data_IF_082914914514
#
_entry.id   IF_082914914514
#
_cell.length_a   1.000
_cell.length_b   1.000
_cell.length_c   1.000
_cell.angle_alpha   90.00
_cell.angle_beta   90.00
_cell.angle_gamma   90.00
#
_symmetry.space_group_name_H-M   'P 1'
#
loop_
_entity.id
_entity.type
_entity.pdbx_description
1 polymer ?
#
# COMPACT_ATOMS: atom_id res chain seq x y z
N UNK A 1 -4.38 6.77 23.41
CA UNK A 1 -3.83 5.32 23.55
C UNK A 1 -4.16 5.06 21.68
N UNK A 2 -2.50 4.02 21.10
CA UNK A 2 -2.98 3.88 19.95
C UNK A 2 -2.41 2.03 19.71
N UNK A 3 -2.33 1.73 18.92
CA UNK A 3 -2.17 0.13 18.59
C UNK A 3 -1.53 0.18 17.25
N UNK A 4 -0.46 -1.31 16.99
CA UNK A 4 -0.26 -1.33 15.33
C UNK A 4 -0.58 -2.46 15.32
N UNK A 5 -1.17 -2.32 14.25
CA UNK A 5 -2.08 -3.29 13.18
C UNK A 5 -1.29 -4.29 12.27
N UNK A 6 -0.95 -5.41 11.99
CA UNK A 6 -0.77 -6.03 10.46
C UNK A 6 -1.26 -6.25 9.74
N UNK A 7 -1.09 -6.07 7.99
CA UNK A 7 -1.97 -6.17 7.23
C UNK A 7 -0.95 -6.82 5.80
N UNK A 8 -1.47 -7.70 5.40
CA UNK A 8 -1.04 -8.26 4.37
C UNK A 8 -1.31 -7.75 2.86
N UNK A 9 -0.36 -7.05 2.33
CA UNK A 9 -1.15 -6.20 0.43
C UNK A 9 -0.65 -7.09 -0.55
N UNK A 10 -1.78 -7.14 -1.30
CA UNK A 10 -1.66 -8.03 -2.65
C UNK A 10 -1.04 -7.49 -3.67
N UNK A 11 0.12 -8.24 -3.75
CA UNK A 11 0.95 -7.31 -4.82
C UNK A 11 0.17 -7.24 -6.35
N UNK A 12 -0.93 -8.73 -6.66
CA UNK A 12 -1.20 -8.31 -8.18
C UNK A 12 -2.53 -7.50 -8.28
N UNK A 13 -3.21 -7.20 -6.78
CA UNK A 13 -3.81 -5.74 -7.15
C UNK A 13 -3.49 -4.50 -7.61
N UNK A 14 -4.65 -3.95 -8.53
CA UNK A 14 -4.28 -2.44 -8.81
C UNK A 14 -3.87 -1.37 -7.96
N UNK A 15 -4.68 -1.82 -6.74
CA UNK A 15 -4.87 -1.09 -5.68
C UNK A 15 -5.57 -2.16 -4.40
N UNK A 16 -4.84 -1.83 -2.89
CA UNK A 16 -5.36 -2.15 -1.86
C UNK A 16 -5.98 -0.89 -1.11
N UNK A 17 -6.95 -1.25 -0.66
CA UNK A 17 -7.76 -0.52 0.03
C UNK A 17 -7.96 -0.87 1.87
N UNK A 18 -7.89 -0.39 2.22
CA UNK A 18 -7.75 -0.11 3.79
C UNK A 18 -8.74 0.69 4.66
N UNK A 19 -9.23 0.48 5.18
CA UNK A 19 -10.26 1.73 6.34
C UNK A 19 -9.46 1.58 7.58
N UNK A 20 -9.04 2.84 7.55
CA UNK A 20 -7.82 3.49 8.98
C UNK A 20 -8.20 4.35 9.49
N UNK A 21 -8.31 4.52 11.00
CA UNK A 21 -8.63 6.04 11.71
C UNK A 21 -7.31 6.96 11.37
N UNK A 22 -8.29 8.44 11.08
CA UNK A 22 -7.49 9.74 10.73
C UNK A 22 -6.44 9.83 11.87
N UNK A 23 -5.36 9.85 11.05
CA UNK A 23 -3.65 10.22 11.93
C UNK A 23 -2.77 8.95 11.89
N UNK A 24 -3.54 7.79 11.59
CA UNK A 24 -2.92 6.69 11.28
C UNK A 24 -1.51 6.84 10.38
N UNK A 25 -0.13 5.89 11.09
CA UNK A 25 1.16 6.00 9.98
C UNK A 25 1.51 4.69 9.69
N UNK A 26 2.17 3.90 8.53
CA UNK A 26 3.08 2.78 8.24
C UNK A 26 4.05 3.25 8.97
N UNK A 27 4.09 2.19 9.50
CA UNK A 27 5.77 2.33 10.35
C UNK A 27 6.84 1.12 10.16
N UNK A 28 6.14 0.17 9.36
CA UNK A 28 7.49 -0.76 8.70
C UNK A 28 6.41 -1.69 7.74
N UNK A 29 7.45 -2.22 6.67
CA UNK A 29 7.45 -2.72 5.39
C UNK A 29 8.09 -4.04 5.87
N UNK A 30 7.68 -5.48 5.31
CA UNK A 30 8.39 -6.62 4.83
C UNK A 30 8.15 -7.30 4.45
N UNK A 31 9.12 -8.08 3.62
CA UNK A 31 8.64 -8.62 2.44
C UNK A 31 8.07 -10.31 2.86
N UNK A 32 7.44 -11.22 3.23
CA UNK A 32 6.80 -12.39 4.21
C UNK A 32 7.37 -13.40 3.00
N UNK A 33 8.58 -13.97 3.48
CA UNK A 33 8.75 -15.36 2.89
C UNK A 33 7.48 -16.22 2.96
N UNK A 34 6.86 -16.31 3.73
CA UNK A 34 5.12 -17.34 3.65
C UNK A 34 4.34 -17.30 2.54
N UNK A 35 4.15 -16.18 2.53
CA UNK A 35 2.57 -16.11 1.72
C UNK A 35 3.42 -15.20 0.35
N UNK A 36 5.10 -14.80 0.38
CA UNK A 36 5.46 -14.04 -1.20
C UNK A 36 4.59 -12.84 -0.77
N UNK A 37 4.37 -12.31 0.13
CA UNK A 37 3.53 -10.92 -0.35
C UNK A 37 4.20 -9.49 0.98
N UNK A 38 3.74 -8.53 0.59
CA UNK A 38 4.62 -7.32 1.37
C UNK A 38 3.37 -7.21 2.43
N UNK A 39 4.15 -7.41 4.01
CA UNK A 39 3.18 -6.91 5.41
C UNK A 39 3.59 -5.77 5.67
N UNK A 40 2.78 -4.79 6.13
CA UNK A 40 2.63 -3.73 6.66
C UNK A 40 2.11 -3.53 7.47
N UNK A 41 3.00 -2.77 8.87
CA UNK A 41 2.37 -2.53 10.14
C UNK A 41 1.87 -0.81 10.41
N UNK A 42 0.85 -0.98 10.56
CA UNK A 42 0.19 0.78 10.68
C UNK A 42 0.00 0.78 11.76
N UNK A 43 0.71 2.01 12.82
CA UNK A 43 -0.19 2.71 13.82
C UNK A 43 -1.24 3.06 13.68
N UNK A 44 -2.27 2.93 14.25
CA UNK A 44 -3.44 3.25 14.75
C UNK A 44 -4.00 4.24 15.89
N UNK A 45 -4.23 5.55 16.26
CA UNK A 45 -4.63 5.62 17.23
C UNK A 45 -6.29 5.31 17.50
N UNK A 46 -6.30 4.90 19.13
CA UNK A 46 -7.74 3.99 19.55
C UNK A 46 -8.85 5.20 20.01
N UNK A 47 -8.95 6.43 19.33
CA UNK A 47 -9.86 7.12 19.65
C UNK A 47 -11.43 6.77 19.29
N UNK A 48 -12.08 6.90 19.69
CA UNK A 48 -13.39 6.21 19.24
C UNK A 48 -14.04 7.52 18.36
N UNK A 49 -13.64 8.48 18.56
CA UNK A 49 -13.84 9.87 18.21
C UNK A 49 -13.42 10.30 16.57
N UNK A 50 -12.24 9.68 16.36
CA UNK A 50 -11.98 10.08 15.05
C UNK A 50 -12.71 9.26 13.74
N UNK A 51 -12.45 10.13 12.50
CA UNK A 51 -13.31 9.29 11.83
C UNK A 51 -12.29 8.19 10.95
N UNK A 52 -12.96 7.25 10.26
CA UNK A 52 -12.42 6.40 9.43
C UNK A 52 -12.36 7.06 8.41
N UNK A 53 -11.13 6.62 7.77
CA UNK A 53 -10.75 6.90 6.38
C UNK A 53 -10.40 5.93 5.32
N UNK A 54 -10.59 6.13 3.96
CA UNK A 54 -10.05 5.09 3.02
C UNK A 54 -8.83 5.34 2.55
N UNK A 55 -7.92 4.60 2.74
CA UNK A 55 -6.62 4.61 2.68
C UNK A 55 -5.97 3.86 1.26
N UNK A 56 -5.77 4.05 0.38
CA UNK A 56 -5.28 3.08 -0.84
C UNK A 56 -4.01 3.16 -1.01
N UNK A 57 -3.13 2.22 -1.12
CA UNK A 57 -1.44 1.42 -0.95
C UNK A 57 -1.20 0.27 -2.42
N UNK A 58 -0.66 1.04 -3.27
CA UNK A 58 -0.35 0.38 -4.30
C UNK A 58 1.18 -0.69 -3.96
N UNK A 59 1.55 -2.18 -3.75
CA UNK A 59 2.57 -2.21 -4.72
C UNK A 59 3.59 -2.17 -5.48
N UNK A 60 4.53 -1.73 -5.83
CA UNK A 60 5.44 -1.89 -7.05
C UNK A 60 6.45 -2.02 -7.12
N UNK A 61 6.58 -3.20 -8.02
CA UNK A 61 7.82 -3.82 -8.53
C UNK A 61 9.42 -2.79 -8.66
N UNK A 62 10.68 -3.07 -8.42
CA UNK A 62 11.48 -2.21 -8.99
C UNK A 62 11.63 -1.62 -10.84
N UNK A 63 11.84 -0.80 -10.67
CA UNK A 63 11.92 -0.38 -12.40
C UNK A 63 10.42 0.10 -12.55
N UNK A 64 9.75 -0.48 -12.08
CA UNK A 64 8.31 -0.61 -12.76
C UNK A 64 7.44 1.47 -12.67
N UNK A 65 7.35 2.26 -13.89
CA UNK A 65 6.48 3.26 -13.79
C UNK A 65 6.00 3.60 -12.22
N UNK A 66 5.58 4.89 -12.11
CA UNK A 66 4.73 5.04 -11.36
C UNK A 66 4.71 6.63 -11.11
N UNK A 67 2.99 7.09 -11.39
CA UNK A 67 2.70 8.18 -11.52
C UNK A 67 2.96 9.15 -10.41
N UNK A 68 3.18 10.67 -10.65
CA UNK A 68 4.08 11.55 -10.25
C UNK A 68 2.98 12.11 -8.97
N UNK A 69 2.10 11.53 -8.80
CA UNK A 69 0.76 11.57 -8.00
C UNK A 69 0.71 10.98 -6.77
N UNK A 70 1.67 9.75 -7.28
CA UNK A 70 1.55 8.68 -5.72
C UNK A 70 2.46 8.91 -5.12
N UNK A 71 2.12 8.90 -3.11
CA UNK A 71 3.58 9.36 -2.48
C UNK A 71 4.11 8.02 -1.72
N UNK A 72 5.07 8.06 -2.33
CA UNK A 72 6.16 7.06 -1.55
C UNK A 72 6.43 6.80 0.01
N UNK A 73 5.62 5.73 0.23
CA UNK A 73 5.85 5.13 1.99
C UNK A 73 6.59 4.51 2.18
N UNK A 74 7.66 3.62 1.76
CA UNK A 74 8.14 2.51 2.23
C UNK A 74 8.27 1.48 1.29
N UNK A 75 9.47 0.71 1.53
CA UNK A 75 9.92 -0.45 0.34
C UNK A 75 10.43 -1.69 1.51
N UNK A 76 10.11 -3.26 0.81
CA UNK A 76 10.46 -4.09 1.20
C UNK A 76 11.73 -5.07 0.32
N UNK A 77 12.42 -5.67 1.24
CA UNK A 77 13.48 -6.69 -0.08
C UNK A 77 13.22 -7.32 -0.06
N UNK A 78 12.33 -8.13 -1.57
CA UNK A 78 12.30 -9.52 -1.97
C UNK A 78 13.78 -10.12 -1.91
N UNK A 79 14.44 -11.28 -1.29
CA UNK A 79 14.97 -11.86 -1.36
C UNK A 79 15.25 -13.08 -2.20
N UNK A 80 14.46 -13.65 -3.12
CA UNK A 80 13.75 -14.62 -3.60
C UNK A 80 13.85 -13.78 -5.34
N UNK A 81 13.89 -12.66 -5.47
CA UNK A 81 13.84 -12.06 -6.85
C UNK A 81 15.26 -11.13 -6.59
N UNK A 82 15.89 -10.54 -5.89
CA UNK A 82 17.40 -9.38 -5.34
C UNK A 82 16.88 -7.95 -5.64
N UNK A 83 15.19 -7.62 -5.43
CA UNK A 83 14.79 -6.19 -6.06
C UNK A 83 13.83 -6.12 -4.60
N UNK A 84 13.77 -4.59 -4.16
CA UNK A 84 13.40 -3.89 -3.36
C UNK A 84 11.58 -4.12 -4.17
N UNK A 85 10.80 -3.81 -3.62
CA UNK A 85 9.31 -4.11 -3.64
C UNK A 85 8.97 -2.54 -3.23
N UNK A 86 8.26 -1.98 -3.72
CA UNK A 86 7.65 -0.50 -3.04
C UNK A 86 6.36 -0.34 -2.74
N UNK A 87 5.95 0.85 -1.63
CA UNK A 87 4.80 0.98 -1.39
C UNK A 87 4.51 2.27 -1.56
N UNK A 88 3.28 2.28 -2.48
CA UNK A 88 2.72 3.69 -2.34
C UNK A 88 1.48 4.37 -1.90
N UNK A 89 1.19 5.61 -1.54
CA UNK A 89 -0.36 5.48 -1.28
C UNK A 89 -0.57 6.70 -2.57
N UNK A 90 -1.78 6.13 -3.14
CA UNK A 90 -2.52 6.27 -4.14
C UNK A 90 -3.70 6.99 -3.74
N UNK A 91 -3.68 8.63 -4.26
CA UNK A 91 -4.57 9.25 -4.04
C UNK A 91 -6.21 9.14 -4.60
N UNK A 92 -7.01 9.15 -3.81
CA UNK A 92 -8.45 8.73 -3.87
C UNK A 92 -9.29 8.84 -5.17
N UNK A 93 -8.69 10.30 -5.53
CA UNK A 93 -9.28 10.37 -7.01
C UNK A 93 -8.57 9.79 -8.18
N UNK A 94 -7.26 9.35 -8.00
CA UNK A 94 -6.91 8.79 -9.11
C UNK A 94 -7.79 7.18 -9.11
N UNK A 95 -8.08 6.21 -7.51
CA UNK A 95 -8.62 5.18 -7.65
C UNK A 95 -9.93 5.01 -8.37
N UNK A 96 -10.87 6.12 -7.62
CA UNK A 96 -11.71 6.34 -8.38
C UNK A 96 -11.84 6.91 -9.90
N UNK A 97 -10.97 7.35 -10.34
CA UNK A 97 -11.13 7.68 -12.01
C UNK A 97 -10.50 6.90 -12.97
N UNK A 98 -9.64 5.82 -12.49
CA UNK A 98 -9.65 4.30 -13.02
C UNK A 98 -10.39 3.56 -13.56
N UNK A 99 -11.13 3.62 -14.58
CA UNK A 99 -12.06 2.58 -15.70
C UNK A 99 -11.10 1.07 -15.23
N UNK A 100 -11.68 0.17 -15.07
CA UNK A 100 -11.10 -1.08 -15.89
C UNK A 100 -10.86 -0.91 -17.05
N UNK A 101 -9.80 -1.50 -18.11
CA UNK A 101 -9.29 -1.09 -19.10
C UNK A 101 -8.08 -0.09 -19.38
N UNK A 102 -6.98 0.00 -20.02
CA UNK A 102 -6.42 -0.48 -21.12
C UNK A 102 -5.28 -1.14 -21.27
N UNK A 103 -6.50 -2.52 -22.00
CA UNK A 103 -4.64 -3.04 -22.81
C UNK A 103 -5.11 -2.52 -24.37
N UNK A 104 -3.93 -2.61 -24.76
CA UNK A 104 -3.13 -1.97 -26.12
C UNK A 104 -2.71 -1.03 -26.36
N UNK A 105 -1.96 -0.61 -26.68
CA UNK A 105 -0.87 -0.72 -27.70
C UNK A 105 1.19 -0.96 -27.89
N UNK A 106 1.24 -1.98 -27.98
CA UNK A 106 2.18 -1.95 -29.33
C UNK A 106 2.31 -3.75 -29.50
#
# INVERSE_FOLDING_TARGET
MKTIRQVTLDASKPVNELLLHEGFRVVKTEFSLISQSIEVWIEEPLRADLPVEACFLKVVGNGQPVPLVYEYISSAYNPFEHKAMHVFKVPESVVRTEPTHLQAVA
#
